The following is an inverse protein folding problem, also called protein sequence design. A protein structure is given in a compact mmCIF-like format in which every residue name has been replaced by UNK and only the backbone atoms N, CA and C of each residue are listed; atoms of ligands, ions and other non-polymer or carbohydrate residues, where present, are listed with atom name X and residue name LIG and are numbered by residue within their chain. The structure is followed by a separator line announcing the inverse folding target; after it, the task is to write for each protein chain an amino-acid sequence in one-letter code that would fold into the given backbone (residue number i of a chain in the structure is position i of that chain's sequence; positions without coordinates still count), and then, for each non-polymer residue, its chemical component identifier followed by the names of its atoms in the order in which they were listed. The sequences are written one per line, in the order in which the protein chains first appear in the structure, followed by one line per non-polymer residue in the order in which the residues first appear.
data_IF_383411394706
#
_entry.id   IF_383411394706
#
_cell.length_a   1.000
_cell.length_b   1.000
_cell.length_c   1.000
_cell.angle_alpha   90.00
_cell.angle_beta   90.00
_cell.angle_gamma   90.00
#
_symmetry.space_group_name_H-M   'P 1'
#
loop_
_entity.id
_entity.type
_entity.pdbx_description
1 polymer ?
#
# COMPACT_ATOMS: atom_id res chain seq x y z
N UNK A 1 33.31 -5.56 -6.21
CA UNK A 1 33.17 -4.70 -4.96
C UNK A 1 31.82 -5.36 -3.82
N UNK A 2 32.42 -6.54 -3.49
CA UNK A 2 30.67 -7.47 -2.69
C UNK A 2 30.73 -5.69 -1.60
N UNK A 3 29.36 -4.69 -1.56
CA UNK A 3 29.13 -3.71 -0.44
C UNK A 3 28.94 -5.20 0.48
N UNK A 4 29.18 -5.13 1.63
CA UNK A 4 28.68 -5.77 2.87
C UNK A 4 27.56 -5.24 3.50
N UNK A 5 26.61 -5.73 3.10
CA UNK A 5 25.66 -4.91 3.56
C UNK A 5 25.28 -5.35 4.81
N UNK A 6 24.78 -4.05 5.33
CA UNK A 6 24.89 -4.49 7.14
C UNK A 6 23.15 -4.88 7.37
N UNK A 7 23.28 -6.45 7.92
CA UNK A 7 22.46 -7.29 8.35
C UNK A 7 20.69 -6.19 9.04
N UNK A 8 21.12 -5.39 9.49
CA UNK A 8 20.01 -4.68 9.82
C UNK A 8 19.41 -4.17 8.71
N UNK A 9 20.11 -3.49 7.61
CA UNK A 9 19.44 -2.98 6.11
C UNK A 9 18.49 -3.91 5.57
N UNK A 10 19.23 -5.07 5.67
CA UNK A 10 18.32 -6.35 4.79
C UNK A 10 16.93 -6.20 5.40
N UNK A 11 17.42 -6.51 6.57
CA UNK A 11 15.93 -6.78 7.46
C UNK A 11 15.11 -5.89 7.56
N UNK A 12 15.37 -4.58 7.44
CA UNK A 12 14.16 -3.57 7.11
C UNK A 12 13.57 -3.74 5.91
N UNK A 13 14.69 -3.66 4.48
CA UNK A 13 13.93 -3.93 3.83
C UNK A 13 13.12 -4.95 3.42
N UNK A 14 13.24 -6.41 3.73
CA UNK A 14 12.41 -7.81 4.01
C UNK A 14 11.16 -7.15 4.65
N UNK A 15 10.95 -6.45 5.69
CA UNK A 15 9.94 -5.99 7.02
C UNK A 15 9.04 -4.83 6.08
N UNK A 16 9.54 -4.21 5.29
CA UNK A 16 8.86 -2.99 3.94
C UNK A 16 8.39 -3.98 2.60
N UNK A 17 8.84 -4.58 2.38
CA UNK A 17 8.40 -5.65 1.12
C UNK A 17 7.28 -6.65 1.41
N UNK A 18 7.40 -6.99 2.97
CA UNK A 18 6.04 -7.97 3.48
C UNK A 18 5.48 -6.85 4.01
N UNK A 19 5.25 -5.91 4.48
CA UNK A 19 4.14 -4.75 4.79
C UNK A 19 3.46 -4.12 3.73
N UNK A 20 3.90 -3.65 2.39
CA UNK A 20 3.54 -3.14 1.19
C UNK A 20 2.75 -4.34 0.66
N UNK A 21 3.17 -5.40 0.79
CA UNK A 21 3.02 -7.07 -0.07
C UNK A 21 1.77 -7.32 0.69
N UNK A 22 1.69 -7.13 1.92
CA UNK A 22 0.12 -7.23 2.23
C UNK A 22 -0.63 -6.33 2.48
N UNK A 23 -0.62 -5.17 1.84
CA UNK A 23 -1.84 -4.16 1.72
C UNK A 23 -2.31 -4.02 0.79
N UNK A 24 -1.24 -4.50 -0.43
CA UNK A 24 -1.49 -4.46 -1.83
C UNK A 24 -2.30 -6.21 -2.27
N UNK A 25 -1.87 -6.78 -1.65
CA UNK A 25 -2.05 -8.18 -1.68
C UNK A 25 -3.56 -8.20 -0.57
N UNK A 26 -4.12 -7.52 0.25
CA UNK A 26 -5.81 -7.32 0.53
C UNK A 26 -6.35 -6.44 -0.31
N UNK A 27 -6.10 -4.94 -0.68
CA UNK A 27 -6.29 -4.75 -1.98
C UNK A 27 -6.78 -5.65 -3.45
N UNK A 28 -5.74 -6.08 -3.40
CA UNK A 28 -6.22 -7.22 -4.47
C UNK A 28 -7.23 -7.91 -4.15
N UNK A 29 -6.85 -8.77 -2.90
CA UNK A 29 -8.56 -9.80 -2.65
C UNK A 29 -9.53 -9.04 -2.18
N UNK A 30 -9.70 -7.74 -2.28
CA UNK A 30 -10.87 -7.17 -1.93
C UNK A 30 -11.70 -6.92 -3.25
N UNK A 31 -10.30 -6.55 -4.02
CA UNK A 31 -11.43 -6.23 -5.39
C UNK A 31 -11.50 -7.04 -6.45
N UNK A 32 -10.91 -8.28 -6.06
CA UNK A 32 -11.44 -9.62 -6.80
C UNK A 32 -12.65 -10.22 -6.11
N UNK A 33 -12.97 -10.16 -5.18
CA UNK A 33 -13.79 -10.91 -4.53
C UNK A 33 -15.23 -9.96 -4.33
N UNK A 34 -15.21 -8.80 -4.43
CA UNK A 34 -15.82 -7.12 -4.45
C UNK A 34 -17.40 -7.83 -4.67
N UNK A 35 -17.30 -8.38 -6.36
CA UNK A 35 -18.59 -8.85 -6.29
C UNK A 35 -19.23 -9.79 -5.89
N UNK A 36 -18.77 -11.10 -5.19
CA UNK A 36 -18.50 -12.03 -4.21
C UNK A 36 -19.42 -11.58 -3.23
N UNK A 37 -18.54 -10.94 -2.44
CA UNK A 37 -19.17 -10.28 -1.09
C UNK A 37 -20.71 -9.09 -1.52
N UNK A 38 -20.58 -8.25 -2.34
CA UNK A 38 -21.97 -7.72 -2.70
C UNK A 38 -23.27 -8.81 -3.20
N UNK A 39 -22.94 -9.61 -4.10
CA UNK A 39 -23.62 -10.44 -4.48
C UNK A 39 -24.35 -11.48 -2.79
N UNK A 40 -23.24 -11.95 -2.10
CA UNK A 40 -24.18 -12.63 -0.82
C UNK A 40 -24.90 -11.74 -0.18
N UNK A 41 -24.37 -10.39 -0.14
CA UNK A 41 -25.53 -9.69 0.82
C UNK A 41 -26.67 -8.78 0.55
N UNK A 42 -27.02 -8.71 -1.07
CA UNK A 42 -27.94 -8.10 -1.42
C UNK A 42 -27.59 -9.14 -3.02
N UNK A 43 -28.63 -9.85 -3.06
CA UNK A 43 -29.38 -10.76 -4.63
C UNK A 43 -29.84 -10.01 -5.53
N UNK A 44 -29.04 -9.90 -6.28
CA UNK A 44 -29.47 -9.67 -7.97
C UNK A 44 -28.64 -8.12 -8.20
N UNK A 45 -28.11 -7.37 -7.22
CA UNK A 45 -27.48 -6.73 -7.34
C UNK A 45 -26.01 -6.21 -8.15
N UNK A 46 -25.82 -7.19 -9.02
CA UNK A 46 -24.11 -7.29 -9.65
C UNK A 46 -23.90 -5.99 -10.59
N UNK A 47 -24.41 -5.82 -10.67
CA UNK A 47 -24.65 -4.05 -11.36
C UNK A 47 -23.68 -2.76 -10.41
N UNK A 48 -24.47 -3.14 -9.00
CA UNK A 48 -24.34 -1.81 -8.04
C UNK A 48 -22.80 -2.47 -7.94
N UNK A 49 -22.62 -3.66 -7.79
CA UNK A 49 -21.42 -4.29 -7.26
C UNK A 49 -20.05 -4.20 -8.27
N UNK A 50 -20.40 -4.01 -9.22
CA UNK A 50 -19.51 -3.57 -10.34
C UNK A 50 -19.07 -1.95 -10.29
N UNK A 51 -20.14 -1.16 -10.16
CA UNK A 51 -20.44 0.29 -9.99
C UNK A 51 -19.51 0.86 -8.39
N UNK A 52 -19.61 -0.06 -7.47
CA UNK A 52 -18.59 -0.26 -5.99
C UNK A 52 -17.18 -0.06 -7.12
N UNK A 53 -17.11 -1.08 -6.97
CA UNK A 53 -15.58 -1.62 -7.82
C UNK A 53 -15.20 -0.52 -8.59
N UNK A 54 -15.79 0.20 -9.77
CA UNK A 54 -15.31 1.01 -10.35
C UNK A 54 -15.16 2.68 -9.28
N UNK A 55 -15.90 2.72 -8.63
CA UNK A 55 -15.47 3.54 -7.41
C UNK A 55 -14.33 3.84 -6.80
N UNK A 56 -14.41 2.48 -6.15
CA UNK A 56 -12.75 1.94 -5.23
C UNK A 56 -11.73 2.54 -6.14
N UNK A 57 -11.69 2.24 -7.64
CA UNK A 57 -10.46 2.41 -8.26
C UNK A 57 -10.50 3.57 -8.57
N UNK A 58 -11.64 4.96 -9.15
CA UNK A 58 -11.45 6.24 -9.21
C UNK A 58 -11.01 6.68 -8.76
N UNK A 59 -11.56 6.53 -7.20
CA UNK A 59 -11.36 7.01 -5.84
C UNK A 59 -9.34 6.64 -5.24
N UNK A 60 -9.22 5.56 -5.81
CA UNK A 60 -7.59 4.99 -5.53
C UNK A 60 -6.82 5.95 -6.49
N UNK A 61 -7.61 6.02 -7.79
CA UNK A 61 -6.29 6.53 -8.53
C UNK A 61 -6.02 8.16 -8.22
N UNK A 62 -7.11 8.88 -7.64
CA UNK A 62 -7.25 10.36 -6.79
C UNK A 62 -5.95 10.12 -5.51
N UNK A 63 -6.30 9.12 -5.03
CA UNK A 63 -6.05 9.21 -3.64
C UNK A 63 -4.47 9.41 -3.60
N UNK A 64 -3.64 8.21 -4.85
CA UNK A 64 -2.43 8.37 -5.20
C UNK A 64 -1.66 9.08 -6.16
N UNK A 65 -2.23 10.35 -6.30
CA UNK A 65 -2.00 11.52 -6.95
C UNK A 65 -2.10 12.47 -5.60
N UNK A 66 -3.24 12.41 -5.25
CA UNK A 66 -3.04 13.33 -3.74
C UNK A 66 -2.16 12.92 -2.67
N UNK A 67 -2.15 11.52 -2.52
CA UNK A 67 -0.44 11.54 -1.19
C UNK A 67 0.37 11.38 -2.40
N UNK A 68 0.26 11.06 -3.32
CA UNK A 68 2.03 11.66 -3.72
C UNK A 68 2.57 13.31 -4.07
N UNK A 69 1.52 14.28 -4.40
CA UNK A 69 1.40 15.40 -4.37
C UNK A 69 2.21 15.46 -2.73
N UNK A 70 0.63 15.24 -1.94
CA UNK A 70 1.24 15.36 -0.45
C UNK A 70 2.23 15.28 0.05
N UNK A 71 3.20 14.30 0.10
CA UNK A 71 4.79 13.58 0.12
C UNK A 71 5.59 14.35 -0.48
N UNK A 72 5.22 14.82 -1.73
CA UNK A 72 6.35 15.96 -2.37
C UNK A 72 6.69 17.11 -1.92
N UNK A 73 5.22 17.34 -0.65
CA UNK A 73 5.44 18.79 0.06
C UNK A 73 5.48 18.59 1.16
N UNK A 74 5.25 17.56 1.84
CA UNK A 74 5.70 17.40 3.35
C UNK A 74 6.81 16.63 3.69
N UNK A 75 8.00 16.10 2.75
CA UNK A 75 8.52 15.21 3.26
C UNK A 75 8.60 14.51 4.31
N UNK A 76 7.55 14.36 4.46
CA UNK A 76 7.86 13.41 6.15
C UNK A 76 7.11 11.80 5.86
N UNK A 77 7.87 11.07 4.70
CA UNK A 77 7.57 9.80 4.50
C UNK A 77 7.37 8.83 5.68
N UNK A 78 7.92 8.45 6.60
CA UNK A 78 7.57 8.18 8.18
C UNK A 78 6.66 8.41 8.24
N UNK A 79 5.68 9.28 8.85
CA UNK A 79 4.54 9.74 9.58
C UNK A 79 3.02 9.27 8.50
N UNK A 80 3.82 9.75 7.05
CA UNK A 80 2.13 9.37 6.44
C UNK A 80 2.41 8.37 5.82
N UNK A 81 3.31 7.53 5.73
CA UNK A 81 3.09 6.17 5.42
C UNK A 81 2.03 5.55 6.45
N UNK A 82 2.68 5.98 7.98
CA UNK A 82 1.73 4.92 9.27
C UNK A 82 0.87 5.58 8.79
N UNK A 83 0.40 6.48 8.85
CA UNK A 83 -0.74 7.45 9.23
C UNK A 83 -1.82 6.59 7.52
N UNK A 84 -0.93 7.04 6.32
CA UNK A 84 -2.05 6.24 5.33
C UNK A 84 -2.39 4.47 5.75
N UNK A 85 -1.43 3.78 6.35
CA UNK A 85 -2.01 2.75 6.56
C UNK A 85 -2.75 2.53 8.26
N UNK A 86 -2.79 3.51 8.89
CA UNK A 86 -3.82 3.07 9.69
C UNK A 86 -5.32 3.30 9.28
N UNK A 87 -5.52 4.67 8.24
CA UNK A 87 -6.47 5.04 7.44
C UNK A 87 -6.91 4.08 7.12
N UNK A 88 -6.09 3.20 6.51
CA UNK A 88 -6.45 1.51 5.79
C UNK A 88 -7.14 0.92 6.18
N UNK A 89 -6.49 0.61 7.26
CA UNK A 89 -7.37 -0.60 8.54
C UNK A 89 -8.46 0.26 9.00
N UNK A 90 -8.80 1.43 9.33
CA UNK A 90 -9.47 1.93 10.06
C UNK A 90 -11.23 2.22 8.94
N UNK A 91 -10.76 2.14 7.75
CA UNK A 91 -11.38 2.05 6.13
C UNK A 91 -11.73 0.76 6.28
N UNK A 92 -11.19 -0.54 6.59
CA UNK A 92 -11.44 -1.84 6.26
C UNK A 92 -12.64 -1.60 7.15
N UNK A 93 -12.44 -1.69 8.69
CA UNK A 93 -13.13 -2.05 9.63
C UNK A 93 -14.34 -1.29 9.24
N UNK A 94 -14.19 -0.05 9.01
CA UNK A 94 -15.69 0.77 9.03
C UNK A 94 -16.54 0.29 7.23
N UNK A 95 -15.84 -0.31 6.67
CA UNK A 95 -16.14 -0.98 5.30
C UNK A 95 -16.72 -2.30 5.80
N UNK A 96 -16.39 -3.43 6.49
CA UNK A 96 -16.81 -4.53 7.19
C UNK A 96 -18.10 -4.31 8.13
N UNK A 97 -18.15 -3.35 8.93
CA UNK A 97 -19.43 -2.89 9.36
C UNK A 97 -20.56 -2.47 8.95
N UNK A 98 -20.38 -1.32 7.75
CA UNK A 98 -20.98 -0.61 6.73
C UNK A 98 -21.70 -2.13 6.35
N UNK A 99 -20.81 -2.71 5.31
CA UNK A 99 -21.55 -3.91 4.38
C UNK A 99 -22.64 -4.62 5.26
N UNK A 100 -22.51 -4.90 6.73
CA UNK A 100 -23.37 -5.72 7.45
C UNK A 100 -24.99 -4.65 7.63
N UNK A 101 -24.73 -3.54 7.56
CA UNK A 101 -25.61 -2.70 7.87
C UNK A 101 -26.56 -2.74 6.51
N UNK A 102 -26.58 -3.33 5.64
CA UNK A 102 -27.55 -3.21 4.45
C UNK A 102 -27.61 -1.77 3.59
N UNK A 103 -27.47 -0.78 3.71
CA UNK A 103 -27.48 0.64 2.46
C UNK A 103 -26.14 0.46 1.79
N UNK A 104 -26.81 0.46 0.59
CA UNK A 104 -25.82 0.45 -1.14
C UNK A 104 -25.17 1.65 -1.00
N UNK A 105 -25.59 3.04 -0.62
CA UNK A 105 -25.40 4.20 -0.10
C UNK A 105 -23.66 4.58 0.13
N UNK A 106 -24.05 4.03 1.43
CA UNK A 106 -22.97 3.85 2.43
C UNK A 106 -21.69 3.13 2.07
N UNK A 107 -22.18 1.78 1.58
CA UNK A 107 -20.98 0.98 0.85
C UNK A 107 -19.91 1.78 -0.22
N UNK A 108 -20.44 2.38 -1.41
CA UNK A 108 -19.80 3.45 -1.70
C UNK A 108 -19.02 4.32 -1.43
N UNK A 109 -19.50 5.05 -0.53
CA UNK A 109 -18.59 5.98 -0.18
C UNK A 109 -17.47 5.30 0.99
N UNK A 110 -17.77 4.48 1.55
CA UNK A 110 -17.07 3.48 2.76
C UNK A 110 -15.56 2.77 1.70
N UNK A 111 -16.30 2.05 0.64
CA UNK A 111 -15.44 1.41 -0.39
C UNK A 111 -14.73 2.50 -1.01
N UNK A 112 -15.04 3.75 -1.42
CA UNK A 112 -14.27 4.86 -2.19
C UNK A 112 -13.24 5.69 -0.88
N UNK A 113 -13.79 5.40 0.18
CA UNK A 113 -12.44 6.03 1.12
C UNK A 113 -11.51 5.01 1.24
N UNK A 114 -11.92 3.64 1.36
CA UNK A 114 -11.29 2.43 1.22
C UNK A 114 -9.87 2.57 0.00
N UNK A 115 -10.47 2.55 -0.95
CA UNK A 115 -9.77 2.43 -1.84
C UNK A 115 -8.99 3.43 -1.47
N UNK A 116 -9.15 4.93 -1.77
CA UNK A 116 -8.61 6.36 -2.12
C UNK A 116 -7.22 6.06 -0.87
N UNK A 117 -7.16 5.59 0.64
CA UNK A 117 -6.24 5.10 0.83
C UNK A 117 -5.23 3.94 1.11
N UNK A 118 -6.08 2.93 0.43
CA UNK A 118 -5.41 1.49 0.46
C UNK A 118 -4.72 2.03 -0.91
N UNK A 119 -5.20 2.49 -2.08
CA UNK A 119 -4.26 2.90 -3.14
C UNK A 119 -2.91 3.82 -3.02
N UNK A 120 -3.62 4.88 -2.20
CA UNK A 120 -3.05 5.61 -2.05
C UNK A 120 -1.21 5.70 -1.40
N UNK A 121 -1.58 4.05 -0.66
CA UNK A 121 -0.62 3.37 -0.44
C UNK A 121 0.58 3.27 -1.24
N UNK A 122 0.12 2.78 -2.10
CA UNK A 122 0.93 2.53 -3.47
C UNK A 122 2.49 3.57 -3.34
N UNK A 123 2.16 4.65 -3.74
CA UNK A 123 3.35 5.09 -4.34
C UNK A 123 4.25 5.60 -3.25
N UNK A 124 3.18 5.66 -2.09
CA UNK A 124 4.22 5.62 -0.83
C UNK A 124 4.96 4.61 -0.09
N UNK A 125 5.01 3.33 -0.50
CA UNK A 125 5.53 2.14 -0.55
C UNK A 125 6.07 2.20 -1.74
N UNK A 126 6.44 2.37 -3.03
CA UNK A 126 7.61 2.35 -4.04
C UNK A 126 8.44 3.26 -3.50
N UNK A 127 8.22 4.45 -2.93
CA UNK A 127 9.19 5.34 -2.96
C UNK A 127 10.12 5.22 -1.60
N UNK A 128 9.32 4.42 -0.65
CA UNK A 128 9.64 3.94 0.88
C UNK A 128 10.95 2.64 0.63
N UNK A 129 10.73 1.74 -0.94
CA UNK A 129 11.48 0.75 -1.04
C UNK A 129 12.79 0.94 -1.67
N UNK A 130 12.42 2.31 -2.63
CA UNK A 130 13.45 2.48 -3.37
C UNK A 130 14.72 3.37 -2.27
N UNK A 131 14.43 3.46 -1.22
CA UNK A 131 14.91 4.68 -0.13
C UNK A 131 15.62 4.11 0.70
N UNK A 132 15.18 2.95 0.77
CA UNK A 132 15.33 1.82 1.20
C UNK A 132 16.81 0.65 0.94
N UNK A 133 16.47 0.54 -0.22
CA UNK A 133 17.46 -0.27 -1.29
C UNK A 133 18.71 0.39 -1.79
N UNK A 134 18.87 1.70 -2.02
CA UNK A 134 19.76 2.57 -2.16
C UNK A 134 21.21 2.31 -1.98
N UNK A 135 21.89 2.28 -2.61
CA UNK A 135 22.00 2.79 -4.08
C UNK A 135 21.90 1.10 -5.26
N UNK A 136 20.76 -0.28 -5.10
CA UNK A 136 20.09 -0.63 -5.99
C UNK A 136 19.61 -0.35 -6.67
N UNK A 137 19.47 -0.63 -8.16
CA UNK A 137 18.44 -0.11 -8.57
C UNK A 137 17.35 0.05 -8.83
N UNK A 138 16.63 1.09 -8.58
CA UNK A 138 14.95 1.28 -8.55
C UNK A 138 14.12 0.47 -9.23
N UNK A 139 14.38 -0.36 -10.47
CA UNK A 139 14.10 -1.03 -10.75
C UNK A 139 13.99 -2.28 -10.20
N UNK A 140 14.66 -2.61 -10.11
CA UNK A 140 14.75 -4.58 -9.17
C UNK A 140 13.96 -4.14 -8.05
N UNK A 141 13.76 -3.10 -7.42
CA UNK A 141 12.84 -2.38 -6.02
C UNK A 141 11.94 -2.61 -6.03
N UNK A 142 10.97 -2.07 -7.20
CA UNK A 142 9.91 -2.32 -7.56
C UNK A 142 9.53 -3.42 -8.29
N UNK A 143 10.11 -4.22 -8.69
CA UNK A 143 9.88 -5.42 -9.37
C UNK A 143 9.75 -6.27 -7.87
N UNK A 144 10.84 -6.53 -6.99
CA UNK A 144 10.76 -7.19 -5.52
C UNK A 144 9.25 -6.57 -4.91
N UNK A 145 9.23 -5.49 -5.06
CA UNK A 145 7.37 -5.06 -4.29
C UNK A 145 6.40 -5.56 -5.33
N UNK A 146 6.39 -5.87 -6.30
CA UNK A 146 5.58 -6.42 -7.24
C UNK A 146 5.13 -7.86 -6.94
N UNK A 147 6.64 -8.39 -7.18
CA UNK A 147 6.63 -9.80 -6.91
C UNK A 147 5.89 -10.45 -5.49
N UNK A 148 6.10 -9.53 -4.35
CA UNK A 148 5.56 -9.54 -3.22
C UNK A 148 3.96 -9.28 -2.96
N UNK A 149 3.49 -8.25 -3.96
CA UNK A 149 2.35 -8.53 -3.90
C UNK A 149 1.15 -8.67 -4.65
N UNK A 150 1.97 -9.54 -5.75
CA UNK A 150 1.40 -10.52 -6.52
C UNK A 150 1.17 -11.64 -5.61
N UNK A 151 2.44 -12.34 -5.11
CA UNK A 151 2.53 -13.40 -3.80
C UNK A 151 1.13 -13.58 -2.83
N UNK A 152 1.15 -12.51 -2.33
CA UNK A 152 0.10 -12.39 -1.14
C UNK A 152 -1.00 -11.99 -1.70
N UNK A 153 -1.65 -11.34 -3.26
CA UNK A 153 -2.62 -11.18 -3.58
C UNK A 153 -2.90 -12.73 -4.31
N UNK A 154 -2.46 -13.12 -4.82
CA UNK A 154 -2.84 -14.76 -4.79
C UNK A 154 -3.08 -15.25 -3.45
N UNK A 155 -2.30 -15.63 -2.54
CA UNK A 155 -2.34 -16.52 -1.34
C UNK A 155 -4.43 -15.73 -0.57
N UNK A 156 -4.08 -14.14 -0.40
CA UNK A 156 -5.25 -13.65 -0.14
C UNK A 156 -6.23 -13.76 -0.60
N UNK A 157 -6.57 -13.65 -2.19
CA UNK A 157 -7.59 -13.80 -3.24
C UNK A 157 -8.36 -15.50 -2.50
N UNK A 158 -7.22 -16.46 -2.54
CA UNK A 158 -8.22 -17.48 -2.70
C UNK A 158 -8.44 -18.13 -1.03
N UNK A 159 -7.48 -17.53 0.14
CA UNK A 159 -7.75 -17.98 1.21
C UNK A 159 -9.38 -17.20 1.46
N UNK A 160 -9.04 -15.67 1.29
CA UNK A 160 -10.76 -15.21 1.41
C UNK A 160 -11.80 -15.62 0.61
N UNK A 161 -11.53 -16.20 -0.27
CA UNK A 161 -12.63 -16.69 -1.36
C UNK A 161 -13.33 -17.73 -0.65
N UNK A 162 -12.50 -19.02 0.26
CA UNK A 162 -12.53 -20.20 0.68
C UNK A 162 -13.56 -19.50 2.32
N UNK A 163 -12.77 -18.87 3.02
CA UNK A 163 -13.44 -18.44 4.02
C UNK A 163 -14.96 -17.74 3.36
N UNK A 164 -14.68 -16.96 2.63
CA UNK A 164 -16.33 -15.93 2.88
C UNK A 164 -17.25 -17.28 2.13
N UNK A 165 -16.78 -18.51 0.96
CA UNK A 165 -17.36 -19.97 0.50
C UNK A 165 -18.44 -20.52 2.01
N UNK A 166 -17.33 -20.32 3.12
CA UNK A 166 -17.58 -21.39 4.26
C UNK A 166 -18.45 -20.62 5.37
N UNK A 167 -17.50 -18.84 5.52
CA UNK A 167 -18.60 -18.70 6.83
C UNK A 167 -18.60 -17.13 6.51
N UNK A 168 -18.94 -16.79 5.30
CA UNK A 168 -19.09 -15.37 5.03
C UNK A 168 -18.88 -14.23 4.90
N UNK A 169 -18.78 -13.17 4.11
CA UNK A 169 -18.34 -12.27 3.70
C UNK A 169 -17.45 -11.46 5.02
N UNK A 170 -18.53 -11.55 6.66
CA UNK A 170 -17.56 -10.63 7.81
C UNK A 170 -16.39 -11.31 8.11
N UNK A 171 -16.03 -13.19 7.73
CA UNK A 171 -15.19 -13.92 8.26
C UNK A 171 -13.86 -13.59 7.43
N UNK A 172 -14.69 -13.07 6.32
CA UNK A 172 -13.33 -12.71 5.06
C UNK A 172 -12.84 -11.67 5.13
N UNK A 173 -13.10 -10.27 5.60
CA UNK A 173 -13.46 -9.53 5.79
C UNK A 173 -12.06 -9.45 7.12
N UNK A 174 -13.02 -10.03 8.15
CA UNK A 174 -11.97 -9.91 9.71
C UNK A 174 -10.63 -10.56 9.08
N UNK A 175 -10.75 -11.61 8.52
CA UNK A 175 -9.00 -12.50 8.54
C UNK A 175 -8.10 -11.42 7.52
N UNK A 176 -8.94 -10.50 6.51
CA UNK A 176 -7.77 -9.58 6.14
C UNK A 176 -7.60 -8.45 7.20
N UNK A 177 -8.26 -8.10 7.81
CA UNK A 177 -8.27 -6.61 8.96
C UNK A 177 -6.94 -7.61 9.88
N UNK A 178 -6.79 -8.75 10.36
CA UNK A 178 -5.96 -9.12 11.01
C UNK A 178 -4.57 -9.43 10.04
N UNK A 179 -4.08 -9.30 9.29
CA UNK A 179 -3.35 -9.53 8.34
C UNK A 179 -3.03 -8.03 7.71
N UNK A 180 -3.89 -7.06 7.97
CA UNK A 180 -3.35 -5.80 7.56
C UNK A 180 -3.01 -5.09 9.16
N UNK A 181 -3.67 -5.62 9.95
CA UNK A 181 -3.40 -5.23 11.67
C UNK A 181 -1.86 -5.40 11.04
N UNK A 182 -1.23 -6.70 11.35
CA UNK A 182 0.11 -7.46 11.29
C UNK A 182 0.75 -6.35 10.28
N UNK A 183 0.17 -6.07 8.99
CA UNK A 183 1.15 -5.80 8.10
C UNK A 183 1.02 -4.16 8.94
N UNK A 184 0.63 -3.04 9.19
CA UNK A 184 0.67 -1.57 10.18
C UNK A 184 1.73 -1.97 11.46
N UNK A 185 1.85 -3.11 12.26
CA UNK A 185 2.87 -3.76 12.93
C UNK A 185 3.91 -3.34 12.50
N UNK A 186 4.36 -4.07 11.52
CA UNK A 186 5.40 -4.26 10.90
C UNK A 186 5.83 -3.18 10.44
N UNK A 187 5.30 -2.45 9.48
CA UNK A 187 5.54 -0.89 9.43
C UNK A 187 5.89 -0.02 10.69
N UNK A 188 5.58 -0.09 11.44
CA UNK A 188 5.32 0.75 12.79
C UNK A 188 6.55 0.63 13.24
N UNK A 189 7.32 -0.64 13.39
CA UNK A 189 8.27 -1.58 13.98
C UNK A 189 9.63 -0.83 12.78
N UNK A 190 9.51 -0.84 11.41
CA UNK A 190 10.59 -0.84 10.52
C UNK A 190 10.60 0.97 10.80
N UNK A 191 9.77 1.69 10.82
CA UNK A 191 9.40 3.13 11.37
C UNK A 191 10.24 3.87 12.56
N UNK A 192 10.33 3.34 13.72
CA UNK A 192 10.33 3.42 14.62
C UNK A 192 11.94 2.92 14.60
N UNK A 193 12.50 2.03 13.71
CA UNK A 193 13.88 2.02 13.76
C UNK A 193 14.92 3.40 13.22
N UNK A 194 15.85 3.70 14.30
CA UNK A 194 16.76 4.66 14.21
C UNK A 194 17.85 4.79 13.26
N UNK A 195 17.45 3.79 12.17
CA UNK A 195 18.98 3.78 11.06
C UNK A 195 18.24 4.90 10.09
N UNK A 196 17.05 5.32 9.91
CA UNK A 196 17.06 6.71 8.76
C UNK A 196 16.74 8.01 9.38
N UNK A 197 17.55 8.44 8.96
CA UNK A 197 17.72 9.72 9.23
C UNK A 197 15.83 11.11 8.72
N UNK A 198 15.32 11.81 9.25
CA UNK A 198 14.56 12.40 9.39
C UNK A 198 14.89 13.42 8.02
N UNK A 199 15.65 13.60 7.77
CA UNK A 199 16.35 14.21 6.51
C UNK A 199 17.17 13.67 5.54
N UNK A 200 16.95 13.90 4.31
CA UNK A 200 17.31 14.36 3.39
C UNK A 200 16.56 13.78 2.23
N UNK A 201 16.25 14.11 1.36
CA UNK A 201 16.19 13.97 -0.38
C UNK A 201 17.15 13.41 -0.66
N UNK A 202 17.89 12.05 -0.74
CA UNK A 202 18.95 11.89 -1.47
C UNK A 202 18.88 12.30 -3.06
N UNK A 203 17.88 12.53 -3.55
CA UNK A 203 17.56 13.57 -4.82
C UNK A 203 18.43 14.77 -4.83
N UNK A 204 18.11 15.90 -4.17
CA UNK A 204 19.17 17.00 -3.66
C UNK A 204 20.28 16.80 -3.98
N UNK A 205 21.01 15.89 -2.82
CA UNK A 205 22.36 15.21 -2.89
C UNK A 205 22.91 15.30 -4.35
N UNK A 206 22.09 13.86 -4.95
CA UNK A 206 22.49 13.34 -6.20
C UNK A 206 22.21 14.30 -7.51
N UNK A 207 21.76 15.37 -7.63
CA UNK A 207 21.44 16.69 -8.01
C UNK A 207 22.81 17.39 -7.62
N UNK A 208 23.18 17.74 -6.76
CA UNK A 208 24.32 18.45 -6.10
C UNK A 208 25.61 17.77 -6.87
N UNK A 209 25.81 16.35 -6.75
CA UNK A 209 27.09 15.50 -7.31
C UNK A 209 26.93 15.71 -8.74
N UNK A 210 25.79 15.64 -9.78
CA UNK A 210 26.07 16.15 -10.96
C UNK A 210 25.93 16.91 -11.15
N UNK A 211 25.35 18.37 -10.36
CA UNK A 211 26.38 19.71 -10.56
C UNK A 211 27.76 19.79 -10.50
N UNK A 212 28.53 19.40 -9.52
CA UNK A 212 29.93 19.02 -9.55
C UNK A 212 30.71 18.20 -10.26
N UNK A 213 30.20 17.84 -11.38
CA UNK A 213 30.45 16.93 -12.17
C UNK A 213 30.63 18.03 -13.71
N UNK A 214 29.51 18.89 -13.64
CA UNK A 214 29.15 19.73 -15.31
C UNK A 214 29.38 21.21 -14.81
N UNK A 215 30.96 21.91 -14.15
CA UNK A 215 31.78 22.77 -14.03
C UNK A 215 32.35 22.49 -15.57
N UNK A 216 32.41 23.32 -16.57
CA UNK A 216 33.06 22.96 -18.05
C UNK A 216 34.48 23.96 -17.51
N UNK A 217 35.45 22.93 -18.40
CA UNK A 217 36.71 24.00 -18.34
C UNK A 217 36.49 24.32 -19.51
N UNK A 218 36.24 25.47 -19.21
CA UNK A 218 36.42 27.35 -20.42
C UNK A 218 37.81 27.49 -20.42
N UNK A 219 38.27 26.83 -21.04
CA UNK A 219 39.95 27.12 -21.56
C UNK A 219 39.97 28.50 -22.65
N UNK A 220 40.21 29.46 -22.91
CA UNK A 220 41.35 29.62 -23.47
C UNK A 220 42.81 29.79 -22.85
#
# INVERSE_FOLDING_TARGET
AGKIEHPRKKTDTDFCLLSAGLNVGCFYAISTLLNQMIIEQYPGEEVNAGRIGLTIVVAGMAGSIICGIWLDKTKTYKQTTLAVYLLSLIGMLVYTFTLNLGHLWVVFVTAGVLGFFMTGYLPLGFEFAVELTYPESEGTSSGLLNCSAQIFGIIFTISQGKIIDRWGTLAGNIFLSIFLLIGTVLTGKILTSPLFPQHTPLLSQCLQQHEHTEQPSVKP
#
